data_IF_017809915315
#
_entry.id   IF_017809915315
#
_cell.length_a   1.000
_cell.length_b   1.000
_cell.length_c   1.000
_cell.angle_alpha   90.00
_cell.angle_beta   90.00
_cell.angle_gamma   90.00
#
_symmetry.space_group_name_H-M   'P 1'
#
loop_
_entity.id
_entity.type
_entity.pdbx_description
1 polymer ?
#
# COMPACT_ATOMS: atom_id res chain seq x y z
N UNK A 1 41.46 -68.68 -16.11
CA UNK A 1 41.71 -67.22 -16.29
C UNK A 1 40.68 -66.27 -16.45
N UNK A 2 40.32 -65.35 -15.83
CA UNK A 2 39.43 -65.05 -14.86
C UNK A 2 39.47 -63.17 -14.79
N UNK A 3 39.35 -62.66 -15.66
CA UNK A 3 39.14 -61.08 -15.75
C UNK A 3 37.55 -60.93 -15.40
N UNK A 4 37.37 -60.66 -14.01
CA UNK A 4 36.21 -59.77 -13.11
C UNK A 4 36.44 -58.11 -13.22
N UNK A 5 35.33 -57.69 -14.09
CA UNK A 5 35.56 -56.35 -14.78
C UNK A 5 34.55 -55.76 -13.31
N UNK A 6 35.11 -55.01 -12.73
CA UNK A 6 34.18 -55.01 -11.62
C UNK A 6 33.87 -53.20 -12.41
N UNK A 7 32.54 -53.06 -12.22
CA UNK A 7 31.92 -52.24 -12.61
C UNK A 7 31.82 -50.26 -11.58
N UNK A 8 32.46 -49.80 -11.98
CA UNK A 8 32.68 -48.68 -11.02
C UNK A 8 31.48 -47.74 -10.95
N UNK A 9 30.83 -48.45 -10.26
CA UNK A 9 29.52 -47.48 -9.79
C UNK A 9 29.70 -45.93 -9.59
N UNK A 10 29.35 -45.05 -9.85
CA UNK A 10 29.91 -43.80 -9.84
C UNK A 10 30.27 -43.19 -8.30
N UNK A 11 31.43 -42.45 -7.68
CA UNK A 11 31.79 -41.86 -6.63
C UNK A 11 30.91 -40.13 -6.81
N UNK A 12 30.28 -40.09 -7.71
CA UNK A 12 29.24 -38.89 -8.27
C UNK A 12 27.90 -38.47 -7.65
N UNK A 13 27.25 -39.79 -7.68
CA UNK A 13 26.11 -39.71 -7.17
C UNK A 13 25.27 -39.30 -5.86
N UNK A 14 26.08 -39.65 -4.81
CA UNK A 14 25.84 -38.57 -3.60
C UNK A 14 26.00 -37.27 -3.67
N UNK A 15 27.10 -36.47 -4.04
CA UNK A 15 27.39 -35.30 -4.47
C UNK A 15 26.62 -34.79 -5.07
N UNK A 16 26.16 -35.26 -6.80
CA UNK A 16 24.64 -34.70 -7.04
C UNK A 16 23.51 -34.24 -6.21
N UNK A 17 23.14 -35.30 -5.69
CA UNK A 17 22.21 -35.57 -4.40
C UNK A 17 21.98 -34.44 -3.47
N UNK A 18 23.28 -34.51 -2.76
CA UNK A 18 23.25 -33.42 -2.15
C UNK A 18 23.42 -31.90 -2.40
N UNK A 19 23.95 -31.76 -3.86
CA UNK A 19 24.22 -30.54 -4.52
C UNK A 19 22.28 -30.08 -4.51
N UNK A 20 21.65 -30.94 -5.20
CA UNK A 20 19.92 -31.39 -5.46
C UNK A 20 19.41 -31.02 -4.40
N UNK A 21 19.56 -31.04 -3.49
CA UNK A 21 18.83 -30.88 -2.23
C UNK A 21 19.71 -29.37 -1.50
N UNK A 22 20.88 -29.02 -1.57
CA UNK A 22 20.96 -27.89 -1.10
C UNK A 22 20.18 -26.92 -2.00
N UNK A 23 20.67 -26.88 -3.48
CA UNK A 23 20.11 -26.03 -4.29
C UNK A 23 18.59 -26.16 -4.01
N UNK A 24 17.80 -27.22 -3.69
CA UNK A 24 16.32 -26.75 -3.41
C UNK A 24 15.84 -25.92 -2.13
N UNK A 25 16.74 -26.54 -1.23
CA UNK A 25 16.88 -25.12 0.13
C UNK A 25 17.13 -24.33 -0.59
N UNK A 26 18.27 -23.80 -0.88
CA UNK A 26 18.30 -22.28 -1.19
C UNK A 26 17.22 -21.89 -2.07
N UNK A 27 16.37 -22.34 -3.36
CA UNK A 27 15.58 -21.95 -3.46
C UNK A 27 13.98 -22.12 -2.72
N UNK A 28 13.91 -22.89 -1.58
CA UNK A 28 12.89 -22.73 -0.76
C UNK A 28 13.52 -21.39 0.33
N UNK A 29 14.46 -21.61 0.36
CA UNK A 29 15.28 -19.90 1.52
C UNK A 29 14.62 -18.94 0.77
N UNK A 30 15.08 -18.65 -0.55
CA UNK A 30 14.42 -17.55 -1.49
C UNK A 30 13.03 -17.12 -1.16
N UNK A 31 12.25 -17.06 0.00
CA UNK A 31 11.10 -16.71 0.20
C UNK A 31 10.49 -14.97 -0.59
N UNK A 32 10.01 -15.30 -1.56
CA UNK A 32 9.20 -14.34 -2.32
C UNK A 32 8.85 -13.53 -1.27
N UNK A 33 8.46 -11.81 -1.12
CA UNK A 33 7.92 -11.19 -0.42
C UNK A 33 6.27 -11.17 -1.11
N UNK A 34 5.27 -11.36 -0.08
CA UNK A 34 4.08 -10.77 -0.15
C UNK A 34 3.49 -10.12 -0.36
N UNK A 35 3.69 -9.10 -1.78
CA UNK A 35 3.58 -7.95 -2.28
C UNK A 35 2.12 -7.42 -2.33
N UNK A 36 1.09 -8.51 -2.29
CA UNK A 36 -0.20 -8.19 -2.55
C UNK A 36 -0.72 -7.73 -1.13
N UNK A 37 -0.38 -8.73 0.35
CA UNK A 37 -0.22 -8.15 1.38
C UNK A 37 0.55 -6.87 1.76
N UNK A 38 1.52 -6.53 1.47
CA UNK A 38 2.39 -5.22 1.40
C UNK A 38 1.61 -4.31 1.35
N UNK A 39 0.84 -4.17 -0.49
CA UNK A 39 -0.27 -3.39 -1.04
C UNK A 39 -1.39 -3.32 -0.22
N UNK A 40 -2.33 -3.77 0.30
CA UNK A 40 -2.92 -3.88 0.95
C UNK A 40 -3.15 -3.19 2.29
N UNK A 41 -1.83 -3.58 3.39
CA UNK A 41 -1.37 -2.26 4.53
C UNK A 41 -1.24 -1.49 3.91
N UNK A 42 -0.62 -0.72 2.36
CA UNK A 42 -0.22 0.59 2.38
C UNK A 42 -1.84 1.10 2.11
N UNK A 43 -2.28 0.36 1.50
CA UNK A 43 -4.17 1.21 1.78
C UNK A 43 -4.73 1.34 2.98
N UNK A 44 -4.11 0.58 3.79
CA UNK A 44 -4.92 0.54 5.20
C UNK A 44 -4.24 1.37 6.09
N UNK A 45 -2.79 1.55 5.50
CA UNK A 45 -2.78 3.37 6.18
C UNK A 45 -3.13 4.39 5.82
N UNK A 46 -3.19 4.81 4.76
CA UNK A 46 -4.70 5.56 4.15
C UNK A 46 -5.68 5.86 5.20
N UNK A 47 -6.49 5.28 5.07
CA UNK A 47 -7.54 4.55 5.68
C UNK A 47 -6.82 5.29 7.65
N UNK A 48 -6.30 4.98 8.00
CA UNK A 48 -5.55 5.14 9.38
C UNK A 48 -5.19 6.49 9.58
N UNK A 49 -5.32 7.16 8.65
CA UNK A 49 -4.90 8.90 8.48
C UNK A 49 -5.91 9.53 8.02
N UNK A 50 -7.00 8.93 7.85
CA UNK A 50 -8.59 10.01 7.58
C UNK A 50 -8.46 10.94 8.67
N UNK A 51 -9.21 12.14 8.42
CA UNK A 51 -9.45 12.92 9.11
C UNK A 51 -11.12 13.57 8.81
N UNK A 52 -11.59 13.44 9.58
CA UNK A 52 -13.23 13.79 9.50
C UNK A 52 -14.10 12.56 9.84
N UNK A 53 -15.63 12.53 8.75
CA UNK A 53 -16.52 11.77 9.56
C UNK A 53 -16.26 10.64 9.26
N UNK A 54 -15.59 9.70 9.48
CA UNK A 54 -15.28 8.65 8.49
C UNK A 54 -16.43 7.84 8.41
N UNK A 55 -16.07 6.62 6.97
CA UNK A 55 -16.90 5.94 6.76
C UNK A 55 -17.49 4.33 8.13
N UNK A 56 -19.05 4.01 7.86
CA UNK A 56 -18.73 3.46 8.71
C UNK A 56 -18.71 2.00 8.72
N UNK A 57 -18.24 1.27 6.92
CA UNK A 57 -17.49 0.32 6.38
C UNK A 57 -15.93 0.59 6.53
N UNK A 58 -15.61 1.41 6.97
CA UNK A 58 -14.17 1.52 7.05
C UNK A 58 -13.44 0.16 8.10
N UNK A 59 -12.42 -0.14 7.31
CA UNK A 59 -11.29 -1.43 7.96
C UNK A 59 -10.63 -0.87 9.33
N UNK A 60 -10.43 0.36 9.34
CA UNK A 60 -9.57 0.31 10.90
C UNK A 60 -10.43 0.68 11.73
N UNK A 61 -10.85 -0.02 12.80
CA UNK A 61 -11.09 -0.12 13.80
C UNK A 61 -11.55 0.97 15.05
N UNK A 62 -9.88 0.85 15.34
CA UNK A 62 -9.56 2.18 16.11
C UNK A 62 -9.42 3.35 15.75
N UNK A 63 -9.73 3.76 15.03
CA UNK A 63 -9.77 5.12 14.42
C UNK A 63 -11.55 5.56 14.46
N UNK A 64 -11.78 6.66 15.01
CA UNK A 64 -13.55 7.53 14.77
C UNK A 64 -13.13 8.76 14.23
N UNK A 65 -14.21 9.45 14.33
CA UNK A 65 -14.70 11.18 13.35
C UNK A 65 -13.54 11.81 14.40
N UNK A 66 -13.12 12.89 13.53
CA UNK A 66 -12.02 13.38 14.40
C UNK A 66 -12.09 14.73 13.20
N UNK A 67 -11.24 16.05 14.10
CA UNK A 67 -11.20 17.33 12.83
C UNK A 67 -12.39 17.58 12.70
N UNK A 68 -13.80 17.92 12.94
CA UNK A 68 -15.08 18.39 13.09
C UNK A 68 -15.69 19.57 12.82
N UNK A 69 -14.89 20.23 13.34
CA UNK A 69 -14.54 22.05 13.39
C UNK A 69 -13.92 22.40 12.04
N UNK A 70 -12.97 21.63 11.91
CA UNK A 70 -11.89 22.27 10.20
C UNK A 70 -12.56 23.21 9.88
N UNK A 71 -12.23 24.52 9.71
CA UNK A 71 -12.79 25.18 8.70
C UNK A 71 -13.76 26.32 9.15
N UNK A 72 -14.33 26.03 10.46
CA UNK A 72 -15.48 26.33 11.12
C UNK A 72 -15.72 27.70 11.40
N UNK A 73 -14.42 28.31 12.30
CA UNK A 73 -14.15 29.90 12.32
C UNK A 73 -13.98 30.61 11.21
N UNK A 74 -13.46 29.84 9.97
CA UNK A 74 -13.54 30.84 8.88
C UNK A 74 -14.70 31.01 7.94
N UNK A 75 -15.90 30.03 8.28
CA UNK A 75 -16.90 30.13 7.65
C UNK A 75 -16.61 28.73 6.74
N UNK A 76 -15.89 28.21 6.95
CA UNK A 76 -15.80 27.13 5.27
C UNK A 76 -15.80 26.07 6.09
N UNK A 77 -16.46 24.69 4.93
CA UNK A 77 -16.09 23.25 5.34
C UNK A 77 -14.93 22.34 5.12
N UNK A 78 -13.85 22.32 6.16
CA UNK A 78 -12.52 22.20 5.52
C UNK A 78 -12.59 20.48 6.50
N UNK A 79 -13.45 19.74 6.30
CA UNK A 79 -14.04 18.38 7.42
C UNK A 79 -13.45 17.20 6.55
N UNK A 80 -12.22 16.42 6.54
CA UNK A 80 -11.89 15.46 5.72
C UNK A 80 -10.61 15.26 5.51
N UNK A 81 -10.01 14.83 4.57
CA UNK A 81 -8.54 14.72 4.10
C UNK A 81 -7.46 13.41 5.12
N UNK A 82 -5.97 14.01 4.75
CA UNK A 82 -5.59 12.89 5.76
C UNK A 82 -4.73 14.12 6.82
N UNK A 83 -4.15 13.18 7.91
CA UNK A 83 -3.08 13.93 8.80
C UNK A 83 -1.89 13.54 7.90
N UNK A 84 -1.20 14.75 8.06
CA UNK A 84 0.06 14.50 7.07
C UNK A 84 1.22 13.19 8.25
N UNK A 85 1.65 13.28 8.96
CA UNK A 85 2.68 11.88 9.41
C UNK A 85 1.77 11.70 10.92
N UNK A 86 2.70 11.37 11.78
CA UNK A 86 2.26 11.10 13.35
C UNK A 86 1.62 12.36 14.08
N UNK A 87 1.08 13.59 13.59
CA UNK A 87 0.74 14.69 13.99
C UNK A 87 -0.92 14.58 13.27
N UNK A 88 -1.82 15.74 13.70
CA UNK A 88 -2.77 15.76 13.54
C UNK A 88 -3.03 17.31 12.32
N UNK A 89 -1.88 17.62 11.83
CA UNK A 89 -2.05 18.79 10.75
C UNK A 89 -2.53 18.41 9.44
N UNK A 90 -2.85 19.54 8.96
CA UNK A 90 -3.22 18.71 6.75
C UNK A 90 -2.49 19.83 6.35
N UNK A 91 -1.40 19.36 5.90
CA UNK A 91 -0.41 20.10 5.21
C UNK A 91 -0.54 19.32 3.31
N UNK A 92 -1.22 20.86 2.94
CA UNK A 92 -2.01 20.09 1.62
C UNK A 92 -1.11 20.37 0.76
N UNK A 93 0.60 20.77 0.53
CA UNK A 93 1.20 20.67 -0.21
C UNK A 93 1.34 18.76 -0.57
N UNK A 94 2.32 18.01 1.01
CA UNK A 94 2.52 16.99 1.03
C UNK A 94 1.75 16.15 1.07
N UNK A 95 -0.03 16.47 1.16
CA UNK A 95 -1.43 15.50 0.77
C UNK A 95 -1.30 15.56 -0.80
N UNK A 96 -1.49 16.50 -1.78
CA UNK A 96 -1.36 16.82 -3.12
C UNK A 96 -0.25 15.63 -3.53
N UNK A 97 0.78 15.85 -3.57
CA UNK A 97 1.67 15.27 -3.71
C UNK A 97 1.48 13.44 -3.64
N UNK A 98 1.25 13.15 -2.58
CA UNK A 98 0.69 11.49 -1.95
C UNK A 98 -0.50 11.41 -2.85
N UNK A 99 -1.90 12.22 -2.86
CA UNK A 99 -2.69 11.46 -3.80
C UNK A 99 -2.64 11.99 -5.22
N UNK A 100 -1.62 12.65 -5.94
CA UNK A 100 -1.11 12.39 -7.32
C UNK A 100 -0.32 11.17 -7.33
N UNK A 101 0.39 11.30 -6.22
CA UNK A 101 1.61 9.58 -6.41
C UNK A 101 0.46 7.93 -6.94
N UNK A 102 -0.39 8.57 -5.53
CA UNK A 102 -1.68 7.41 -5.36
C UNK A 102 -2.17 7.35 -6.99
N UNK A 103 -2.66 8.40 -7.37
CA UNK A 103 -3.33 8.14 -9.12
C UNK A 103 -2.61 7.80 -9.92
N UNK A 104 -1.37 8.05 -9.53
CA UNK A 104 -0.84 8.03 -11.06
C UNK A 104 -0.69 6.46 -11.22
N UNK A 105 -0.17 5.79 -9.51
CA UNK A 105 0.12 4.09 -9.12
C UNK A 105 -1.26 3.60 -10.22
N UNK A 106 -2.13 4.10 -9.39
CA UNK A 106 -3.69 3.48 -10.39
C UNK A 106 -3.59 3.44 -12.06
N UNK A 107 -3.00 4.71 -12.79
CA UNK A 107 -3.45 4.72 -13.76
C UNK A 107 -2.33 4.12 -14.12
N UNK A 108 -0.97 3.44 -13.85
CA UNK A 108 -0.36 2.85 -14.47
C UNK A 108 -0.76 0.79 -14.14
N UNK A 109 -1.21 0.89 -13.16
CA UNK A 109 -1.08 -0.42 -12.72
C UNK A 109 -2.38 -0.66 -11.98
N UNK A 110 -3.41 -0.10 -12.47
CA UNK A 110 -4.73 -0.44 -12.35
C UNK A 110 -4.92 -2.44 -12.03
N UNK A 111 -4.62 -3.02 -13.30
CA UNK A 111 -4.87 -4.45 -13.62
C UNK A 111 -4.03 -5.35 -12.34
N UNK A 112 -2.63 -4.73 -12.12
CA UNK A 112 -2.22 -6.00 -10.70
C UNK A 112 -3.20 -5.31 -9.36
N UNK A 113 -3.27 -4.29 -9.42
CA UNK A 113 -3.71 -3.44 -7.89
C UNK A 113 -5.51 -4.52 -7.99
N UNK A 114 -6.04 -4.32 -9.05
CA UNK A 114 -7.28 -5.06 -8.80
C UNK A 114 -7.02 -6.70 -8.77
N UNK A 115 -6.11 -6.89 -9.43
CA UNK A 115 -5.68 -8.84 -9.00
C UNK A 115 -5.31 -9.09 -7.89
N UNK A 116 -5.07 -7.70 -6.78
CA UNK A 116 -4.66 -7.96 -6.11
C UNK A 116 -6.22 -7.92 -4.92
N UNK A 117 -6.93 -6.99 -5.23
CA UNK A 117 -7.99 -6.95 -4.94
C UNK A 117 -8.52 -5.85 -4.39
N UNK A 118 -7.16 -4.87 -4.47
CA UNK A 118 -7.45 -3.75 -3.70
C UNK A 118 -7.82 -2.27 -4.59
N UNK A 119 -8.08 -2.38 -5.73
CA UNK A 119 -8.70 -1.56 -7.14
C UNK A 119 -9.49 -0.46 -6.09
N UNK A 120 -11.13 -0.79 -5.73
CA UNK A 120 -11.81 0.01 -4.77
C UNK A 120 -11.41 0.81 -3.48
N UNK A 121 -10.22 -0.01 -3.40
CA UNK A 121 -9.66 0.79 -2.04
C UNK A 121 -8.34 1.93 -2.24
N UNK A 122 -7.72 1.91 -3.00
CA UNK A 122 -6.97 2.95 -4.34
C UNK A 122 -7.70 4.04 -4.04
N UNK A 123 -9.05 3.62 -5.16
CA UNK A 123 -10.05 4.79 -5.58
C UNK A 123 -10.39 5.11 -4.56
N UNK A 124 -10.98 5.05 -2.99
CA UNK A 124 -11.57 5.49 -1.82
C UNK A 124 -10.59 6.50 -1.43
N UNK A 125 -9.14 6.12 -1.53
CA UNK A 125 -8.40 6.69 -0.87
C UNK A 125 -7.88 7.62 -1.76
N UNK A 126 -7.87 7.77 -3.05
CA UNK A 126 -7.77 8.60 -4.26
C UNK A 126 -9.07 9.83 -3.84
N UNK A 127 -10.32 9.34 -3.82
CA UNK A 127 -11.72 10.02 -3.60
C UNK A 127 -11.31 10.83 -2.54
N UNK A 128 -10.89 10.44 -1.17
CA UNK A 128 -10.82 11.06 0.03
C UNK A 128 -9.86 11.87 0.18
N UNK A 129 -8.99 11.71 -0.38
CA UNK A 129 -8.45 13.46 -0.65
C UNK A 129 -8.71 14.17 -1.64
N UNK A 130 -8.88 14.36 -2.82
CA UNK A 130 -9.48 15.00 -3.77
C UNK A 130 -11.14 15.50 -3.10
N UNK A 131 -11.41 14.73 -2.55
CA UNK A 131 -13.19 15.45 -1.96
C UNK A 131 -12.43 16.36 -1.25
N UNK A 132 -11.32 16.29 0.03
CA UNK A 132 -11.12 17.50 0.62
C UNK A 132 -10.41 18.63 -0.12
N UNK A 133 -9.80 18.70 -1.72
CA UNK A 133 -9.36 19.41 -2.20
C UNK A 133 -10.21 20.24 -2.84
N UNK A 134 -11.52 19.60 -3.23
CA UNK A 134 -12.18 20.41 -3.67
C UNK A 134 -12.87 21.63 -2.62
N UNK A 135 -13.24 20.68 -1.63
CA UNK A 135 -13.41 21.34 -0.19
C UNK A 135 -12.69 22.88 0.09
N UNK A 136 -11.57 22.78 0.13
CA UNK A 136 -10.15 23.26 0.25
C UNK A 136 -9.89 24.52 -0.81
N UNK A 137 -11.46 23.98 -2.17
CA UNK A 137 -10.77 25.20 -3.01
C UNK A 137 -12.10 25.72 -3.13
N UNK A 138 -12.44 27.13 -2.67
CA UNK A 138 -13.59 27.64 -2.10
C UNK A 138 -14.38 28.71 -3.10
N UNK A 139 -12.99 29.21 -4.17
CA UNK A 139 -12.94 30.04 -5.39
C UNK A 139 -12.16 29.87 -5.99
N UNK A 140 -12.16 30.51 -6.75
CA UNK A 140 -11.08 30.55 -8.55
C UNK A 140 -9.59 31.01 -7.74
N UNK A 141 -9.53 32.05 -6.52
CA UNK A 141 -8.31 32.29 -6.55
C UNK A 141 -7.52 31.68 -4.99
N UNK A 142 -8.55 31.19 -4.40
CA UNK A 142 -8.63 31.06 -3.24
C UNK A 142 -8.14 29.15 -2.67
N UNK A 143 -7.34 28.52 -2.19
CA UNK A 143 -6.87 27.80 -2.07
C UNK A 143 -6.41 27.57 0.16
N UNK A 144 -7.29 26.68 0.47
CA UNK A 144 -6.52 26.52 1.69
C UNK A 144 -5.85 25.57 2.21
N UNK A 145 -4.73 26.01 1.99
CA UNK A 145 -3.42 25.12 2.14
C UNK A 145 -2.61 24.07 3.45
N UNK A 146 -3.63 24.64 4.68
CA UNK A 146 -3.57 23.94 5.96
C UNK A 146 -4.57 24.50 6.39
#
# INVERSE_FOLDING_TARGET
MAEKGELRFGRHCPLLLIHAVLLTLLLAVAGAFDYADALAKSLLYFEAQRSGRLPYNQRVTWRDHSGLTDGLEQGVDLVGGYYDAGDHVKFGLPMAFTVTMLSWSVIEYAEQIDHAGELEHALDAIKWGTDYFVKAHTSPNVLWAE
#
